data_IF_345628687419
#
_entry.id   IF_345628687419
#
_cell.length_a   1.000
_cell.length_b   1.000
_cell.length_c   1.000
_cell.angle_alpha   90.00
_cell.angle_beta   90.00
_cell.angle_gamma   90.00
#
_symmetry.space_group_name_H-M   'P 1'
#
loop_
_entity.id
_entity.type
_entity.pdbx_description
1 polymer ?
#
# COMPACT_ATOMS: atom_id res chain seq x y z
N UNK A 1 -9.29 22.40 -2.57
CA UNK A 1 -10.70 21.96 -2.01
C UNK A 1 -11.98 22.02 -3.01
N UNK A 2 -12.03 23.35 -3.42
CA UNK A 2 -13.13 23.33 -4.66
C UNK A 2 -13.25 22.75 -5.91
N UNK A 3 -12.75 21.43 -6.28
CA UNK A 3 -13.16 20.71 -7.14
C UNK A 3 -13.72 19.38 -6.60
N UNK A 4 -13.66 19.12 -5.67
CA UNK A 4 -13.65 17.97 -4.74
C UNK A 4 -15.16 18.09 -4.30
N UNK A 5 -15.56 19.22 -4.00
CA UNK A 5 -17.07 19.39 -4.00
C UNK A 5 -17.90 19.35 -5.51
N UNK A 6 -17.40 20.03 -6.50
CA UNK A 6 -18.14 19.30 -8.02
C UNK A 6 -18.14 18.01 -8.26
N UNK A 7 -17.13 17.50 -7.49
CA UNK A 7 -17.42 16.07 -8.55
C UNK A 7 -18.45 15.31 -7.71
N UNK A 8 -18.36 15.50 -6.50
CA UNK A 8 -19.80 15.21 -5.92
C UNK A 8 -21.43 15.58 -5.91
N UNK A 9 -21.40 16.91 -6.66
CA UNK A 9 -22.39 17.55 -7.18
C UNK A 9 -22.71 16.84 -7.96
N UNK A 10 -21.77 16.81 -8.98
CA UNK A 10 -21.89 15.89 -10.35
C UNK A 10 -22.55 14.26 -10.02
N UNK A 11 -21.50 13.62 -9.24
CA UNK A 11 -22.37 12.43 -9.08
C UNK A 11 -23.70 12.15 -8.75
N UNK A 12 -24.41 13.35 -7.54
CA UNK A 12 -25.36 13.24 -6.89
C UNK A 12 -26.39 13.24 -7.99
N UNK A 13 -26.29 14.50 -8.56
CA UNK A 13 -27.45 14.59 -9.85
C UNK A 13 -27.46 13.80 -11.24
N UNK A 14 -26.53 13.28 -11.29
CA UNK A 14 -26.22 11.88 -12.05
C UNK A 14 -27.07 10.80 -12.02
N UNK A 15 -27.91 10.32 -12.85
CA UNK A 15 -28.85 8.72 -12.68
C UNK A 15 -28.05 7.88 -12.14
N UNK A 16 -29.01 7.03 -11.86
CA UNK A 16 -28.16 5.80 -11.26
C UNK A 16 -27.31 4.52 -12.47
N UNK A 17 -27.68 4.76 -13.81
CA UNK A 17 -27.14 3.97 -14.71
C UNK A 17 -26.10 4.12 -15.19
N UNK A 18 -25.84 5.89 -15.25
CA UNK A 18 -24.53 6.59 -15.78
C UNK A 18 -23.39 6.50 -14.12
N UNK A 19 -23.67 6.63 -12.98
CA UNK A 19 -22.68 6.98 -12.19
C UNK A 19 -21.51 6.20 -12.53
N UNK A 20 -21.62 4.97 -12.46
CA UNK A 20 -19.65 4.70 -12.98
C UNK A 20 -18.93 5.22 -13.89
N UNK A 21 -20.01 5.86 -14.75
CA UNK A 21 -18.95 6.36 -15.82
C UNK A 21 -18.73 7.79 -15.43
N UNK A 22 -19.66 8.55 -14.49
CA UNK A 22 -19.44 9.79 -14.41
C UNK A 22 -18.32 9.71 -13.22
N UNK A 23 -18.04 8.93 -12.71
CA UNK A 23 -16.78 8.33 -11.77
C UNK A 23 -15.56 8.27 -11.92
N UNK A 24 -15.66 7.10 -13.07
CA UNK A 24 -14.39 7.02 -13.79
C UNK A 24 -14.10 8.08 -14.90
N UNK A 25 -14.56 9.17 -15.51
CA UNK A 25 -14.30 10.08 -16.35
C UNK A 25 -14.23 11.06 -15.10
N UNK A 26 -14.44 11.44 -13.95
CA UNK A 26 -14.19 12.40 -12.82
C UNK A 26 -12.88 11.92 -12.52
N UNK A 27 -12.61 10.60 -11.87
CA UNK A 27 -11.14 9.84 -11.30
C UNK A 27 -10.00 9.70 -12.61
N UNK A 28 -10.32 9.81 -13.52
CA UNK A 28 -9.83 9.93 -14.49
C UNK A 28 -9.01 11.33 -14.59
N UNK A 29 -9.96 12.41 -15.12
CA UNK A 29 -9.72 13.82 -15.05
C UNK A 29 -8.56 14.32 -13.90
N UNK A 30 -8.84 13.67 -12.25
CA UNK A 30 -8.68 14.13 -11.26
C UNK A 30 -7.11 13.53 -11.50
N UNK A 31 -6.81 12.29 -12.12
CA UNK A 31 -5.62 11.55 -11.96
C UNK A 31 -4.60 12.07 -13.25
N UNK A 32 -5.34 12.28 -14.40
CA UNK A 32 -4.08 13.05 -15.45
C UNK A 32 -4.24 14.38 -14.92
N UNK A 33 -4.87 15.15 -14.48
CA UNK A 33 -4.17 16.55 -13.86
C UNK A 33 -3.24 16.18 -12.98
N UNK A 34 -2.64 15.57 -11.94
CA UNK A 34 -1.46 15.29 -11.49
C UNK A 34 -0.22 14.74 -11.96
N UNK A 35 -0.37 13.68 -13.00
CA UNK A 35 0.49 12.90 -13.57
C UNK A 35 0.62 12.90 -15.10
N UNK A 36 -0.21 13.73 -15.35
CA UNK A 36 -0.11 14.52 -16.86
C UNK A 36 -0.23 12.89 -17.70
N UNK A 37 0.62 12.62 -18.63
CA UNK A 37 0.86 11.50 -19.41
C UNK A 37 0.79 10.20 -18.77
N UNK A 38 0.81 9.99 -17.89
CA UNK A 38 0.82 8.72 -17.11
C UNK A 38 -0.26 7.88 -16.89
N UNK A 39 -1.32 9.10 -17.24
CA UNK A 39 -2.63 8.39 -16.70
C UNK A 39 -2.57 7.25 -18.01
N UNK A 40 -2.15 7.52 -18.99
CA UNK A 40 -2.04 6.41 -20.39
C UNK A 40 -2.11 4.98 -19.43
N UNK A 41 -1.22 4.68 -18.89
CA UNK A 41 -0.41 3.45 -18.02
C UNK A 41 -1.58 2.75 -17.42
N UNK A 42 -2.76 3.74 -16.51
CA UNK A 42 -3.00 3.14 -16.03
C UNK A 42 -4.23 2.61 -16.75
N UNK A 43 -4.87 3.41 -17.78
CA UNK A 43 -5.57 3.08 -18.82
C UNK A 43 -5.08 1.90 -19.75
N UNK A 44 -4.18 1.60 -19.71
CA UNK A 44 -3.28 0.29 -20.44
C UNK A 44 -3.48 -1.10 -19.49
N UNK A 45 -3.20 -0.97 -18.56
CA UNK A 45 -3.58 -2.01 -16.87
C UNK A 45 -5.00 -2.12 -16.63
N UNK A 46 -5.83 -1.29 -17.05
CA UNK A 46 -7.10 -1.72 -17.31
C UNK A 46 -7.80 -2.66 -18.09
N UNK A 47 -7.11 -2.16 -19.56
CA UNK A 47 -7.53 -2.99 -20.48
C UNK A 47 -6.95 -4.10 -20.91
N UNK A 48 -5.53 -4.77 -20.08
CA UNK A 48 -4.96 -5.93 -20.26
C UNK A 48 -5.51 -6.79 -18.97
N UNK A 49 -5.52 -6.35 -17.66
CA UNK A 49 -6.25 -6.92 -16.82
C UNK A 49 -7.74 -7.16 -17.00
N UNK A 50 -8.58 -6.42 -17.60
CA UNK A 50 -9.46 -6.88 -17.56
C UNK A 50 -10.05 -8.04 -18.85
N UNK A 51 -9.16 -7.32 -20.10
CA UNK A 51 -9.24 -8.80 -21.08
C UNK A 51 -8.38 -9.97 -20.28
N UNK A 52 -7.30 -9.51 -19.85
CA UNK A 52 -7.08 -11.28 -18.92
C UNK A 52 -8.02 -11.66 -17.98
N UNK A 53 -8.68 -11.46 -17.43
CA UNK A 53 -9.97 -11.86 -16.77
C UNK A 53 -10.87 -12.29 -17.35
N UNK A 54 -11.37 -11.95 -18.53
CA UNK A 54 -12.15 -12.04 -19.85
C UNK A 54 -11.64 -13.74 -20.31
N UNK A 55 -10.58 -13.58 -20.58
CA UNK A 55 -9.98 -14.79 -21.38
C UNK A 55 -9.58 -15.95 -20.73
N UNK A 56 -8.91 -15.73 -18.78
CA UNK A 56 -8.81 -16.65 -17.83
C UNK A 56 -10.24 -17.14 -17.61
N UNK A 57 -11.49 -16.40 -17.73
CA UNK A 57 -12.49 -17.37 -17.28
C UNK A 57 -12.74 -18.18 -18.46
N UNK A 58 -13.19 -17.55 -19.97
CA UNK A 58 -12.69 -18.38 -21.19
C UNK A 58 -12.45 -19.74 -21.13
N UNK A 59 -11.13 -19.49 -20.84
CA UNK A 59 -10.55 -21.37 -20.78
C UNK A 59 -10.15 -21.99 -19.40
N UNK A 60 -10.98 -21.13 -18.48
CA UNK A 60 -11.37 -22.17 -16.80
C UNK A 60 -10.89 -23.69 -16.68
N UNK A 61 -11.43 -24.34 -18.33
CA UNK A 61 -11.81 -25.69 -18.50
C UNK A 61 -10.06 -25.96 -19.07
N UNK A 62 -9.30 -25.23 -19.40
CA UNK A 62 -8.08 -25.42 -20.12
C UNK A 62 -7.07 -24.89 -19.41
N UNK A 63 -6.82 -25.50 -17.93
CA UNK A 63 -5.85 -25.07 -16.76
C UNK A 63 -4.41 -24.42 -17.41
N UNK A 64 -3.73 -25.26 -18.49
CA UNK A 64 -2.17 -24.38 -19.04
C UNK A 64 -2.82 -23.07 -19.51
N UNK A 65 -3.71 -23.06 -20.41
CA UNK A 65 -3.96 -21.64 -21.14
C UNK A 65 -4.56 -20.36 -19.95
N UNK A 66 -5.28 -21.05 -19.13
CA UNK A 66 -5.50 -20.06 -17.96
C UNK A 66 -4.16 -19.78 -17.32
N UNK A 67 -3.63 -20.59 -16.75
CA UNK A 67 -2.24 -19.95 -15.89
C UNK A 67 -1.24 -19.08 -17.06
N UNK A 68 -1.28 -19.30 -18.29
CA UNK A 68 -0.31 -18.75 -19.18
C UNK A 68 -1.30 -17.14 -19.03
N UNK A 69 -2.18 -16.76 -19.54
CA UNK A 69 -2.60 -15.97 -19.13
C UNK A 69 -2.34 -14.88 -17.74
N UNK A 70 -2.70 -15.42 -17.09
CA UNK A 70 -2.67 -15.25 -15.71
C UNK A 70 -0.77 -14.67 -15.55
N UNK A 71 0.48 -15.82 -15.90
CA UNK A 71 1.22 -15.48 -15.64
C UNK A 71 1.34 -14.16 -16.72
N UNK A 72 1.19 -14.28 -17.68
CA UNK A 72 1.28 -12.99 -18.75
C UNK A 72 0.76 -11.10 -18.17
N UNK A 73 -0.09 -11.36 -17.21
CA UNK A 73 -1.29 -10.42 -16.94
C UNK A 73 0.19 -10.15 -15.77
N UNK A 74 0.18 -10.94 -14.84
CA UNK A 74 1.54 -10.44 -13.58
C UNK A 74 2.30 -10.29 -13.82
N UNK A 75 3.04 -11.07 -15.44
CA UNK A 75 4.62 -10.16 -15.57
C UNK A 75 4.59 -8.83 -16.37
N UNK A 76 3.35 -8.17 -17.20
CA UNK A 76 2.94 -6.66 -17.40
C UNK A 76 2.97 -6.24 -16.41
N UNK A 77 2.02 -6.59 -15.37
CA UNK A 77 1.95 -5.39 -14.15
C UNK A 77 3.14 -5.45 -13.59
N UNK A 78 4.08 -6.14 -13.07
CA UNK A 78 5.18 -6.22 -12.66
C UNK A 78 6.48 -5.59 -13.37
N UNK A 79 6.16 -5.84 -14.49
CA UNK A 79 7.29 -5.26 -15.44
C UNK A 79 7.37 -4.15 -15.64
N UNK A 80 5.63 -3.50 -15.67
CA UNK A 80 5.79 -1.99 -15.37
C UNK A 80 6.46 -1.22 -14.43
N UNK A 81 5.93 -1.88 -13.21
CA UNK A 81 6.18 -1.40 -12.03
C UNK A 81 7.77 -1.58 -11.80
N UNK A 82 8.37 -2.64 -12.39
CA UNK A 82 9.40 -2.43 -12.44
C UNK A 82 10.16 -1.02 -13.51
N UNK A 83 10.15 -1.01 -14.21
CA UNK A 83 10.26 -0.25 -15.09
C UNK A 83 9.87 1.27 -14.47
N UNK A 84 8.94 1.72 -13.87
CA UNK A 84 9.45 2.85 -12.74
C UNK A 84 9.28 3.28 -12.02
N UNK A 85 9.98 1.73 -11.02
CA UNK A 85 10.01 1.95 -9.92
C UNK A 85 11.61 1.59 -9.42
N UNK A 86 12.14 0.42 -10.29
CA UNK A 86 13.62 0.20 -10.35
C UNK A 86 14.51 -0.05 -11.25
N UNK A 87 13.97 0.62 -12.20
CA UNK A 87 15.19 0.63 -13.33
C UNK A 87 16.17 1.61 -12.85
N UNK A 88 16.59 2.54 -12.29
CA UNK A 88 17.20 3.83 -12.32
C UNK A 88 18.02 2.89 -10.50
N UNK A 89 17.30 2.16 -10.01
CA UNK A 89 17.72 1.65 -8.58
C UNK A 89 18.68 0.66 -9.31
N UNK A 90 18.69 -0.49 -10.23
CA UNK A 90 19.31 -1.03 -11.06
C UNK A 90 20.78 -0.76 -11.53
N UNK A 91 20.49 0.38 -12.52
CA UNK A 91 21.73 1.03 -13.13
C UNK A 91 22.35 1.44 -12.19
N UNK A 92 22.45 2.57 -11.32
CA UNK A 92 22.66 2.80 -10.17
C UNK A 92 24.10 1.70 -9.95
N UNK A 93 23.48 0.79 -8.98
CA UNK A 93 24.51 -0.66 -8.27
C UNK A 93 25.21 -1.44 -9.73
N UNK A 94 24.42 -1.64 -11.20
CA UNK A 94 25.32 -1.65 -12.13
C UNK A 94 26.38 -1.16 -12.26
N UNK A 95 26.16 0.26 -12.70
CA UNK A 95 27.20 1.45 -12.63
C UNK A 95 28.52 1.03 -11.25
N UNK A 96 28.13 1.10 -9.95
CA UNK A 96 28.98 0.91 -9.24
C UNK A 96 29.82 -0.58 -8.79
N UNK A 97 28.86 -1.80 -9.18
CA UNK A 97 29.54 -2.78 -9.18
C UNK A 97 30.62 -3.01 -10.37
N UNK A 98 30.13 -2.95 -11.47
CA UNK A 98 31.21 -3.11 -12.67
C UNK A 98 31.86 -1.71 -13.29
N UNK A 99 31.62 -0.70 -12.51
CA UNK A 99 33.02 0.94 -12.68
C UNK A 99 31.68 1.21 -14.02
N UNK A 100 30.36 1.02 -14.67
CA UNK A 100 30.04 1.13 -15.54
C UNK A 100 29.62 2.84 -15.48
N UNK A 101 28.87 3.75 -16.90
CA UNK A 101 28.37 4.48 -16.96
C UNK A 101 27.06 4.97 -17.97
N UNK A 102 26.05 3.73 -17.37
CA UNK A 102 24.85 3.62 -17.73
C UNK A 102 24.52 4.89 -17.46
N UNK A 103 23.71 5.48 -18.76
CA UNK A 103 22.66 6.33 -18.45
C UNK A 103 21.94 6.22 -17.55
N UNK A 104 20.94 7.23 -16.18
CA UNK A 104 19.63 6.51 -15.60
C UNK A 104 18.59 7.22 -16.65
N UNK A 105 17.85 6.05 -16.78
CA UNK A 105 16.43 6.51 -17.49
C UNK A 105 15.58 8.05 -16.87
N UNK A 106 15.42 8.83 -17.84
CA UNK A 106 14.14 9.78 -17.41
C UNK A 106 13.11 9.48 -17.80
N UNK A 107 12.64 8.85 -16.23
CA UNK A 107 11.19 8.44 -16.06
C UNK A 107 10.89 8.76 -14.47
N UNK A 108 9.69 9.43 -14.17
CA UNK A 108 9.26 9.81 -13.04
C UNK A 108 8.47 8.59 -12.64
N UNK A 109 8.00 8.44 -11.03
CA UNK A 109 7.36 7.22 -10.88
C UNK A 109 5.67 7.45 -10.78
N UNK A 110 4.91 6.88 -11.77
CA UNK A 110 3.47 7.38 -11.48
C UNK A 110 2.81 7.62 -10.35
N UNK A 111 1.89 8.08 -9.55
CA UNK A 111 1.45 8.21 -8.49
C UNK A 111 0.05 7.34 -8.13
N UNK A 112 0.52 6.08 -7.17
CA UNK A 112 -0.55 4.90 -7.02
C UNK A 112 -0.22 3.79 -8.02
N UNK A 113 0.98 3.64 -8.61
CA UNK A 113 1.36 3.08 -9.58
C UNK A 113 1.03 1.50 -9.01
N UNK A 114 1.94 1.04 -7.44
CA UNK A 114 1.94 0.63 -6.79
C UNK A 114 0.44 -0.10 -6.01
N UNK A 115 -0.29 0.95 -6.27
CA UNK A 115 -1.79 0.55 -5.68
C UNK A 115 -2.76 -0.22 -6.67
N UNK A 116 -2.50 0.50 -7.77
CA UNK A 116 -3.49 0.30 -8.84
C UNK A 116 -3.03 -1.64 -9.24
N UNK A 117 -1.61 -1.41 -9.55
CA UNK A 117 -1.23 -2.53 -9.70
C UNK A 117 -1.42 -3.86 -8.98
N UNK A 118 -1.68 -3.76 -7.42
CA UNK A 118 -1.71 -4.71 -6.58
C UNK A 118 -3.21 -4.88 -6.52
N UNK A 119 -4.33 -4.03 -6.95
CA UNK A 119 -5.48 -4.22 -7.38
C UNK A 119 -5.71 -5.19 -8.55
N UNK A 120 -5.73 -4.61 -9.49
CA UNK A 120 -5.68 -5.27 -10.95
C UNK A 120 -4.91 -6.79 -11.12
N UNK A 121 -3.92 -7.09 -10.25
CA UNK A 121 -3.63 -8.25 -9.77
C UNK A 121 -4.24 -9.19 -9.34
N UNK A 122 -4.66 -8.73 -8.48
CA UNK A 122 -5.51 -9.63 -7.37
C UNK A 122 -6.79 -9.76 -7.75
N UNK A 123 -7.43 -9.06 -9.09
CA UNK A 123 -8.50 -9.32 -9.87
C UNK A 123 -8.36 -10.60 -10.83
N UNK A 124 -7.58 -10.44 -11.72
CA UNK A 124 -6.89 -11.42 -12.42
C UNK A 124 -6.94 -12.69 -11.22
N UNK A 125 -6.05 -12.65 -10.45
CA UNK A 125 -5.59 -13.75 -9.33
C UNK A 125 -7.20 -14.53 -8.86
N UNK A 126 -8.10 -13.72 -8.58
CA UNK A 126 -9.32 -13.96 -7.74
C UNK A 126 -10.26 -14.66 -9.55
N UNK A 127 -10.26 -14.14 -10.53
CA UNK A 127 -10.65 -14.76 -11.31
C UNK A 127 -10.44 -16.11 -12.07
N UNK A 128 -8.88 -15.81 -11.93
CA UNK A 128 -8.40 -17.64 -11.95
C UNK A 128 -8.55 -18.84 -10.79
N UNK A 129 -8.74 -18.14 -10.07
CA UNK A 129 -9.10 -18.99 -8.85
C UNK A 129 -10.40 -19.41 -8.61
N UNK A 130 -11.40 -18.88 -9.36
CA UNK A 130 -12.94 -19.00 -9.47
C UNK A 130 -13.22 -18.35 -8.38
N UNK A 131 -12.62 -17.34 -7.97
CA UNK A 131 -13.69 -16.55 -6.49
C UNK A 131 -14.97 -15.75 -6.68
N UNK A 132 -14.40 -14.68 -7.94
CA UNK A 132 -14.92 -13.99 -8.25
C UNK A 132 -15.29 -14.67 -10.41
N UNK A 133 -16.71 -14.16 -10.79
CA UNK A 133 -16.68 -13.82 -12.33
C UNK A 133 -16.20 -12.75 -12.54
N UNK A 134 -15.72 -12.89 -13.91
CA UNK A 134 -15.08 -12.05 -14.79
C UNK A 134 -15.77 -10.54 -14.73
N UNK A 135 -15.80 -9.23 -14.38
CA UNK A 135 -16.55 -8.51 -14.72
C UNK A 135 -16.50 -7.87 -16.14
N UNK A 136 -17.85 -7.98 -16.60
CA UNK A 136 -17.92 -7.93 -18.34
C UNK A 136 -18.08 -6.55 -18.89
N UNK A 137 -18.90 -5.66 -17.95
CA UNK A 137 -18.55 -4.19 -18.27
C UNK A 137 -17.26 -3.45 -17.79
N UNK A 138 -16.49 -2.77 -18.99
CA UNK A 138 -15.42 -2.34 -18.95
C UNK A 138 -15.80 -0.65 -18.49
N UNK A 139 -16.64 0.13 -17.96
CA UNK A 139 -16.86 1.04 -17.49
C UNK A 139 -16.60 0.41 -15.63
N UNK A 140 -17.41 -0.46 -15.29
CA UNK A 140 -17.27 -0.87 -13.83
C UNK A 140 -16.18 -1.18 -13.30
N UNK A 141 -15.49 -2.02 -14.12
CA UNK A 141 -13.43 -2.55 -13.94
C UNK A 141 -13.10 -0.79 -14.04
N UNK A 142 -13.33 -0.23 -14.87
CA UNK A 142 -12.42 0.86 -14.92
C UNK A 142 -12.93 1.72 -13.96
N UNK A 143 -13.84 1.76 -13.07
CA UNK A 143 -14.28 2.64 -11.98
C UNK A 143 -13.72 2.14 -10.72
N UNK A 144 -13.54 0.41 -10.46
CA UNK A 144 -12.72 -0.17 -9.29
C UNK A 144 -11.39 0.47 -9.53
N UNK A 145 -10.88 0.07 -10.84
CA UNK A 145 -9.42 0.74 -10.77
C UNK A 145 -9.06 2.17 -10.36
N UNK A 146 -9.71 2.88 -10.61
CA UNK A 146 -9.54 4.33 -11.02
C UNK A 146 -9.92 4.89 -9.85
N UNK A 147 -11.03 4.39 -9.30
CA UNK A 147 -11.84 5.10 -8.13
C UNK A 147 -10.74 6.37 -6.79
N UNK A 148 -11.12 7.33 -7.13
CA UNK A 148 -10.11 8.23 -6.49
C UNK A 148 -10.18 8.58 -5.26
N UNK A 149 -10.84 8.17 -4.25
CA UNK A 149 -10.03 8.28 -2.58
C UNK A 149 -9.47 6.97 -2.42
N UNK A 150 -9.45 5.88 -3.24
CA UNK A 150 -8.50 4.60 -2.99
C UNK A 150 -6.99 5.01 -3.63
N UNK A 151 -7.54 5.56 -5.23
CA UNK A 151 -6.35 5.51 -5.80
C UNK A 151 -4.83 5.79 -5.25
N UNK A 152 -4.35 7.09 -4.41
CA UNK A 152 -3.01 7.54 -4.31
C UNK A 152 -2.69 6.69 -3.14
N UNK A 153 -3.26 6.53 -1.77
CA UNK A 153 -2.75 6.14 -0.67
C UNK A 153 -3.92 5.38 0.29
N UNK A 154 -5.00 5.11 -0.20
CA UNK A 154 -5.95 4.33 0.57
C UNK A 154 -6.03 3.46 0.59
N UNK A 155 -7.16 2.76 1.00
CA UNK A 155 -6.49 0.83 1.47
C UNK A 155 -6.77 0.45 0.18
N UNK A 156 -5.97 -0.36 -0.14
CA UNK A 156 -5.88 -1.20 -1.07
C UNK A 156 -6.96 -2.21 -1.59
N UNK A 157 -7.88 -2.06 -1.93
CA UNK A 157 -9.46 -2.12 -2.01
C UNK A 157 -9.43 -3.19 -3.14
N UNK A 158 -10.22 -4.40 -2.89
CA UNK A 158 -9.91 -6.14 -3.69
C UNK A 158 -11.15 -5.31 -4.49
N UNK A 159 -11.28 -6.33 -5.70
CA UNK A 159 -12.87 -6.40 -6.37
C UNK A 159 -13.65 -6.87 -6.00
N UNK A 160 -13.50 -8.20 -5.40
CA UNK A 160 -14.32 -8.71 -3.89
C UNK A 160 -14.47 -8.21 -3.28
N UNK A 161 -14.51 -6.88 -2.37
CA UNK A 161 -14.47 -5.91 -0.76
C UNK A 161 -15.39 -4.89 -1.64
N UNK A 162 -15.23 -4.90 -2.91
CA UNK A 162 -16.94 -3.79 -3.93
C UNK A 162 -17.31 -4.09 -5.15
N UNK A 163 -17.61 -5.17 -5.12
CA UNK A 163 -17.79 -6.09 -6.52
C UNK A 163 -19.72 -5.83 -6.45
N UNK A 164 -20.20 -5.39 -5.38
CA UNK A 164 -21.72 -5.61 -5.10
C UNK A 164 -22.21 -4.01 -5.16
N UNK A 165 -21.61 -3.02 -4.49
CA UNK A 165 -21.56 -1.52 -4.72
C UNK A 165 -21.29 -1.26 -5.85
N UNK A 166 -20.39 -1.72 -6.83
CA UNK A 166 -19.78 -0.96 -8.18
C UNK A 166 -21.29 -1.95 -8.90
N UNK A 167 -21.96 -3.08 -8.86
CA UNK A 167 -22.98 -3.01 -9.62
C UNK A 167 -24.28 -2.62 -9.05
N UNK A 168 -24.59 -2.36 -7.66
CA UNK A 168 -26.06 -1.86 -7.30
C UNK A 168 -25.12 -0.92 -5.86
N UNK A 169 -25.25 -0.12 -6.00
CA UNK A 169 -25.14 0.91 -4.64
C UNK A 169 -26.52 1.55 -4.30
N UNK A 170 -26.66 1.20 -2.83
CA UNK A 170 -27.31 2.18 -1.87
C UNK A 170 -26.82 3.22 -1.45
N UNK A 171 -27.14 4.71 -1.56
CA UNK A 171 -26.71 5.70 -0.87
C UNK A 171 -27.84 5.72 0.61
N UNK A 172 -27.38 6.12 1.78
CA UNK A 172 -28.45 5.60 2.59
C UNK A 172 -28.06 6.91 3.49
N UNK A 173 -29.07 8.08 4.28
CA UNK A 173 -28.08 9.00 4.93
C UNK A 173 -27.34 8.71 5.66
N UNK A 174 -27.78 7.65 6.80
CA UNK A 174 -26.48 7.85 7.85
C UNK A 174 -25.44 6.86 7.85
N UNK A 175 -25.08 6.54 6.15
CA UNK A 175 -23.91 6.51 5.93
C UNK A 175 -23.28 7.06 5.38
N UNK A 176 -23.58 7.84 4.33
CA UNK A 176 -23.22 9.56 4.29
C UNK A 176 -22.50 10.27 5.41
N UNK A 177 -23.47 10.26 6.48
CA UNK A 177 -23.26 11.31 7.29
C UNK A 177 -21.77 10.38 8.40
N UNK A 178 -22.08 9.19 8.71
CA UNK A 178 -20.54 8.60 8.68
C UNK A 178 -19.43 9.27 7.95
N UNK A 179 -19.96 9.11 6.92
CA UNK A 179 -19.11 8.96 5.72
C UNK A 179 -18.20 10.50 6.01
N UNK A 180 -18.87 11.66 6.43
CA UNK A 180 -18.65 12.98 6.43
C UNK A 180 -17.80 12.72 8.18
N UNK A 181 -18.25 12.21 8.56
CA UNK A 181 -17.49 12.20 10.46
C UNK A 181 -16.25 12.01 10.02
N UNK A 182 -15.87 10.41 9.26
CA UNK A 182 -15.09 9.88 9.25
C UNK A 182 -13.64 11.00 8.51
N UNK A 183 -14.35 11.65 7.25
CA UNK A 183 -13.62 12.64 6.29
C UNK A 183 -13.07 13.63 6.86
N UNK A 184 -13.74 14.42 8.18
CA UNK A 184 -13.39 15.08 9.03
C UNK A 184 -12.74 15.06 10.15
N UNK A 185 -12.73 13.41 10.47
CA UNK A 185 -11.99 13.44 11.59
C UNK A 185 -10.33 12.83 11.15
N UNK A 186 -10.63 12.28 9.69
CA UNK A 186 -9.23 11.57 8.71
C UNK A 186 -8.42 13.62 8.56
N UNK A 187 -9.10 14.31 7.84
CA UNK A 187 -8.54 15.86 7.89
C UNK A 187 -8.01 16.10 9.29
N UNK A 188 -8.76 16.29 10.15
CA UNK A 188 -8.00 16.49 11.52
C UNK A 188 -6.95 15.59 12.34
N UNK A 189 -6.91 14.64 11.85
CA UNK A 189 -5.09 13.67 11.86
C UNK A 189 -4.13 14.35 10.94
N UNK A 190 -4.96 14.58 9.57
CA UNK A 190 -3.61 14.93 9.06
C UNK A 190 -3.11 16.27 9.38
N UNK A 191 -3.94 17.09 9.41
CA UNK A 191 -3.99 18.55 9.28
C UNK A 191 -3.20 19.04 10.75
N UNK A 192 -4.06 18.80 11.81
CA UNK A 192 -4.07 19.47 12.93
C UNK A 192 -2.40 18.50 13.76
N UNK A 193 -3.00 17.37 13.72
CA UNK A 193 -1.60 16.22 14.05
C UNK A 193 -0.69 15.87 13.13
N UNK A 194 -0.98 15.28 12.17
CA UNK A 194 0.50 15.03 11.32
C UNK A 194 1.79 15.92 10.97
N UNK A 195 0.96 17.12 10.23
CA UNK A 195 1.59 18.35 9.62
C UNK A 195 2.16 19.04 10.86
N UNK A 196 1.98 19.19 12.08
CA UNK A 196 2.29 20.00 12.81
C UNK A 196 3.45 19.04 13.90
N UNK A 197 3.30 18.06 13.56
CA UNK A 197 4.65 16.98 14.36
C UNK A 197 5.05 16.56 13.05
N UNK A 198 4.81 16.55 12.10
CA UNK A 198 6.19 16.40 10.71
C UNK A 198 6.63 17.76 10.65
N UNK A 199 6.50 19.04 11.47
CA UNK A 199 7.53 20.11 11.51
C UNK A 199 8.48 19.50 12.74
N UNK A 200 8.69 19.00 13.21
CA UNK A 200 9.70 18.67 14.33
C UNK A 200 10.69 17.54 13.42
N UNK A 201 10.26 16.52 12.66
CA UNK A 201 11.06 15.97 12.06
C UNK A 201 11.75 16.56 11.11
N UNK A 202 10.92 17.55 10.18
CA UNK A 202 11.45 18.33 8.99
C UNK A 202 13.27 18.99 10.08
N UNK A 203 12.55 19.70 11.21
CA UNK A 203 13.71 20.59 11.82
C UNK A 203 15.19 19.40 12.03
N UNK A 204 15.05 18.22 12.13
CA UNK A 204 15.86 17.37 12.80
C UNK A 204 16.64 16.89 11.52
N UNK A 205 15.94 16.91 9.98
CA UNK A 205 16.65 16.62 8.82
C UNK A 205 17.31 17.65 8.26
N UNK A 206 16.51 19.05 8.52
CA UNK A 206 17.07 20.16 7.96
C UNK A 206 18.78 20.64 9.22
N UNK A 207 18.49 20.24 10.19
CA UNK A 207 19.70 20.37 10.81
C UNK A 207 20.79 19.74 10.52
N UNK A 208 20.56 18.20 10.20
CA UNK A 208 21.19 16.84 9.79
C UNK A 208 21.37 16.75 10.89
N UNK A 209 21.50 15.05 10.65
CA UNK A 209 21.82 14.49 12.02
C UNK A 209 23.46 14.19 12.55
N UNK A 210 24.19 15.03 12.27
CA UNK A 210 25.24 15.34 12.70
C UNK A 210 25.74 16.22 13.66
N UNK A 211 24.45 17.11 13.42
CA UNK A 211 24.38 18.34 14.45
C UNK A 211 23.24 18.76 15.38
N UNK A 212 22.57 17.42 15.69
CA UNK A 212 21.46 17.38 16.67
C UNK A 212 22.02 16.49 17.99
N UNK A 213 21.33 17.38 19.24
CA UNK A 213 22.27 16.49 20.35
C UNK A 213 21.08 15.22 20.04
N UNK A 214 21.72 14.34 20.96
CA UNK A 214 21.23 12.92 21.29
C UNK A 214 19.54 13.00 21.76
N UNK A 215 19.31 13.46 22.83
CA UNK A 215 17.79 14.25 22.81
C UNK A 215 16.97 14.20 22.01
N UNK A 216 17.60 15.13 21.09
CA UNK A 216 16.78 15.62 20.31
C UNK A 216 16.52 14.87 19.12
N UNK A 217 16.99 14.04 18.68
CA UNK A 217 17.33 12.89 17.90
C UNK A 217 16.22 11.74 18.29
N UNK A 218 15.94 11.41 19.52
CA UNK A 218 14.86 10.96 20.00
C UNK A 218 13.50 11.21 19.90
N UNK A 219 13.32 13.01 20.32
CA UNK A 219 12.33 13.43 19.61
C UNK A 219 12.00 13.51 18.57
N UNK A 220 12.87 14.20 17.60
CA UNK A 220 12.61 13.40 15.97
C UNK A 220 12.13 12.26 15.49
N UNK A 221 12.18 11.24 16.29
CA UNK A 221 12.15 9.70 15.66
C UNK A 221 11.12 9.55 16.56
N UNK A 222 10.27 9.56 17.24
CA UNK A 222 8.90 9.57 18.01
C UNK A 222 8.24 10.81 17.05
N UNK A 223 8.49 12.06 16.71
CA UNK A 223 8.01 12.92 16.10
C UNK A 223 7.37 11.86 14.83
N UNK A 224 8.11 11.71 13.82
CA UNK A 224 7.95 10.68 12.63
C UNK A 224 7.32 9.49 13.15
N UNK A 225 7.55 8.50 13.75
CA UNK A 225 6.66 7.56 14.28
C UNK A 225 5.36 8.05 14.10
N UNK A 226 4.66 9.15 14.83
CA UNK A 226 3.33 9.59 15.08
C UNK A 226 2.98 10.79 13.94
N UNK A 227 3.50 11.13 13.31
CA UNK A 227 3.46 11.56 12.21
C UNK A 227 3.39 10.75 10.80
N UNK A 228 3.78 10.09 10.34
CA UNK A 228 3.42 8.62 9.37
C UNK A 228 2.22 7.67 9.92
N UNK A 229 2.04 7.43 11.14
CA UNK A 229 0.50 6.75 11.50
C UNK A 229 -0.24 7.81 11.46
N UNK A 230 -0.18 9.16 12.09
CA UNK A 230 -1.66 10.10 11.54
C UNK A 230 -1.87 10.74 10.32
N UNK A 231 -0.91 10.94 9.08
CA UNK A 231 -0.90 11.14 8.11
C UNK A 231 -1.93 10.13 7.85
N UNK A 232 -0.79 8.99 7.48
CA UNK A 232 -1.09 7.56 6.57
C UNK A 232 -2.70 7.01 7.22
N UNK A 233 -3.36 7.09 8.51
CA UNK A 233 -4.23 6.60 9.41
C UNK A 233 -5.74 8.12 8.85
N UNK A 234 -4.98 9.10 9.22
CA UNK A 234 -5.54 10.36 8.35
C UNK A 234 -6.27 9.86 7.30
N UNK A 235 -5.11 9.58 6.34
CA UNK A 235 -5.95 9.45 4.81
C UNK A 235 -6.65 8.46 4.65
N UNK A 236 -6.25 7.40 4.95
CA UNK A 236 -6.86 6.09 4.98
C UNK A 236 -8.51 6.24 5.24
N UNK A 237 -8.57 7.44 6.37
CA UNK A 237 -9.83 7.68 7.25
C UNK A 237 -10.86 8.17 6.15
N UNK A 238 -10.28 9.32 5.69
CA UNK A 238 -10.82 10.00 4.38
C UNK A 238 -11.28 9.32 3.30
N UNK A 239 -9.94 8.60 3.02
CA UNK A 239 -10.73 7.43 1.63
C UNK A 239 -11.54 6.91 2.24
N UNK A 240 -11.78 5.97 2.89
CA UNK A 240 -13.08 5.89 3.73
C UNK A 240 -14.68 6.30 3.70
N UNK A 241 -14.04 7.69 4.00
CA UNK A 241 -15.51 8.46 4.29
C UNK A 241 -16.16 9.17 3.42
N UNK A 242 -14.96 9.10 2.13
CA UNK A 242 -15.61 9.41 0.64
C UNK A 242 -16.23 8.65 -0.10
N UNK A 243 -15.32 7.92 -0.07
CA UNK A 243 -16.19 5.87 -0.15
C UNK A 243 -17.66 5.56 0.12
N UNK A 244 -17.17 5.77 1.25
CA UNK A 244 -19.00 6.02 2.32
C UNK A 244 -19.90 6.75 1.60
N UNK A 245 -19.79 8.20 1.30
CA UNK A 245 -20.36 9.35 1.03
C UNK A 245 -20.77 8.65 -0.58
N UNK A 246 -19.83 8.32 -1.17
CA UNK A 246 -19.92 7.39 -2.75
C UNK A 246 -20.87 6.14 -2.70
N UNK A 247 -21.47 5.36 -1.54
CA UNK A 247 -21.47 4.21 -1.54
C UNK A 247 -20.99 3.09 -1.49
N UNK A 248 -19.72 3.15 -1.50
CA UNK A 248 -18.55 2.07 -1.29
C UNK A 248 -18.42 1.85 0.25
N UNK A 249 -18.17 0.80 0.97
CA UNK A 249 -17.76 0.32 2.01
C UNK A 249 -16.25 -0.14 2.17
N UNK A 250 -14.99 0.44 2.24
CA UNK A 250 -13.77 0.39 1.77
C UNK A 250 -13.21 -0.07 3.05
N UNK A 251 -12.00 -1.32 3.59
CA UNK A 251 -11.95 -2.12 4.26
C UNK A 251 -11.09 -1.22 5.35
N UNK A 252 -11.15 -1.21 6.73
CA UNK A 252 -10.08 -0.61 7.23
C UNK A 252 -8.85 -1.01 7.66
N UNK A 253 -7.89 0.22 7.48
CA UNK A 253 -6.63 0.17 7.24
C UNK A 253 -5.53 0.18 8.43
N UNK A 254 -6.00 0.55 9.38
CA UNK A 254 -5.41 0.74 10.85
C UNK A 254 -6.62 0.68 11.96
N UNK A 255 -6.05 -0.44 13.31
CA UNK A 255 -6.74 -0.55 14.36
C UNK A 255 -6.21 0.01 15.80
N UNK A 256 -5.62 0.69 15.93
CA UNK A 256 -4.82 1.18 17.18
C UNK A 256 -3.21 0.47 17.45
N UNK A 257 -2.74 0.67 16.19
CA UNK A 257 -1.58 -0.24 15.94
C UNK A 257 -0.50 -0.18 17.10
N UNK A 258 0.15 1.16 17.29
CA UNK A 258 0.92 1.35 18.82
C UNK A 258 0.56 1.06 19.88
N UNK A 259 -0.91 0.37 20.39
CA UNK A 259 -1.59 -0.41 21.49
C UNK A 259 -0.93 -1.64 21.18
N UNK A 260 -0.17 -2.41 20.53
CA UNK A 260 0.22 -3.85 20.35
C UNK A 260 1.00 -4.57 21.23
N UNK A 261 1.42 -5.34 21.73
CA UNK A 261 2.56 -5.83 22.46
C UNK A 261 2.90 -6.96 21.41
N UNK A 262 3.29 -6.78 20.65
CA UNK A 262 4.39 -7.40 19.53
C UNK A 262 4.14 -7.11 18.13
N UNK A 263 5.29 -7.27 17.15
CA UNK A 263 5.78 -6.93 16.30
C UNK A 263 4.63 -7.77 14.88
N UNK A 264 4.57 -9.26 15.62
CA UNK A 264 3.38 -9.58 14.90
C UNK A 264 2.22 -8.88 14.91
N UNK A 265 1.14 -8.82 16.35
CA UNK A 265 0.27 -8.10 16.50
C UNK A 265 0.35 -6.57 15.63
N UNK A 266 1.32 -5.34 15.70
CA UNK A 266 1.22 -4.26 15.41
C UNK A 266 1.32 -4.38 13.88
N UNK A 267 2.18 -5.12 13.07
CA UNK A 267 0.55 -5.24 11.40
C UNK A 267 -0.12 -6.25 10.77
N UNK A 268 -1.08 -6.68 12.25
CA UNK A 268 -2.29 -6.98 11.78
C UNK A 268 -3.01 -5.82 11.56
N UNK A 269 -2.29 -4.36 12.78
CA UNK A 269 -3.07 -3.68 13.19
C UNK A 269 -2.86 -2.17 12.17
N UNK A 270 -1.39 -2.15 11.27
CA UNK A 270 -0.85 -1.22 10.50
C UNK A 270 -1.21 -1.66 9.40
N UNK A 271 -1.86 -0.83 8.77
CA UNK A 271 -1.86 -0.89 7.33
C UNK A 271 -2.35 -2.22 6.17
N UNK A 272 -3.38 -2.56 7.35
CA UNK A 272 -4.47 -4.22 7.51
C UNK A 272 -4.50 -4.56 5.61
N UNK A 273 -5.04 -3.81 5.18
CA UNK A 273 -5.22 -3.97 3.78
C UNK A 273 -3.40 -4.32 2.29
N UNK A 274 -2.80 -3.91 3.03
CA UNK A 274 -1.55 -4.47 2.44
C UNK A 274 -0.95 -5.91 3.00
N UNK A 275 -1.19 -6.23 4.33
CA UNK A 275 -0.90 -7.04 4.95
C UNK A 275 -1.57 -7.76 4.56
N UNK A 276 -3.22 -7.97 4.81
CA UNK A 276 -3.88 -9.24 3.70
C UNK A 276 -3.43 -9.44 2.42
N UNK A 277 -3.55 -8.51 1.79
CA UNK A 277 -2.98 -8.99 0.40
C UNK A 277 -1.70 -9.44 0.23
N UNK A 278 -0.18 -8.95 0.61
CA UNK A 278 0.33 -10.17 0.89
C UNK A 278 0.04 -11.61 1.16
N UNK A 279 -0.54 -11.50 2.46
CA UNK A 279 -0.69 -13.22 2.86
C UNK A 279 -1.93 -14.16 2.05
N UNK A 280 -2.68 -12.75 0.95
CA UNK A 280 -3.71 -13.99 0.81
C UNK A 280 -3.44 -14.30 -0.95
N UNK A 281 -2.17 -13.02 -1.28
CA UNK A 281 -1.62 -13.94 -2.79
C UNK A 281 -0.29 -13.97 -2.52
N UNK A 282 0.75 -14.32 -2.22
CA UNK A 282 1.80 -14.58 -1.69
C UNK A 282 1.93 -15.84 -0.91
N UNK A 283 1.82 -15.15 0.55
CA UNK A 283 2.43 -16.23 1.62
C UNK A 283 1.36 -17.25 1.65
N UNK A 284 -0.11 -17.47 1.81
CA UNK A 284 -1.15 -18.46 1.49
C UNK A 284 -0.69 -19.79 -0.35
N UNK A 285 -0.35 -18.88 -0.99
CA UNK A 285 0.22 -19.93 -2.39
C UNK A 285 1.45 -20.55 -2.39
N UNK A 286 2.52 -20.05 -1.34
CA UNK A 286 3.37 -20.90 -0.96
C UNK A 286 3.54 -21.89 0.35
N UNK A 287 2.42 -22.10 0.41
CA UNK A 287 2.17 -22.85 1.77
C UNK A 287 1.78 -22.41 3.26
N UNK A 288 1.68 -21.12 3.27
CA UNK A 288 1.49 -20.62 4.48
C UNK A 288 2.38 -21.19 5.48
N UNK A 289 2.31 -21.49 6.52
CA UNK A 289 2.18 -22.29 7.91
C UNK A 289 1.99 -23.89 8.01
N UNK A 290 1.36 -24.35 6.80
CA UNK A 290 0.75 -25.66 7.05
C UNK A 290 2.34 -26.65 6.73
N UNK A 291 3.63 -26.20 5.68
CA UNK A 291 4.35 -27.45 5.44
C UNK A 291 5.71 -27.30 6.28
N UNK A 292 5.51 -27.42 7.81
CA UNK A 292 6.40 -27.32 8.23
C UNK A 292 7.46 -25.80 9.36
N UNK A 293 7.79 -25.90 10.29
CA UNK A 293 8.35 -24.30 10.60
C UNK A 293 9.45 -24.03 9.58
N UNK A 294 10.22 -24.59 9.29
CA UNK A 294 11.11 -24.37 7.59
C UNK A 294 10.79 -23.68 6.48
N UNK A 295 9.60 -24.12 6.21
CA UNK A 295 8.94 -23.75 5.13
C UNK A 295 8.24 -22.47 5.34
N UNK A 296 7.64 -22.31 6.77
CA UNK A 296 7.39 -21.07 7.27
C UNK A 296 8.17 -19.86 7.31
N UNK A 297 9.25 -20.12 7.61
CA UNK A 297 10.30 -19.25 7.69
C UNK A 297 10.69 -18.50 6.54
N UNK A 298 10.74 -19.52 5.42
CA UNK A 298 10.85 -19.01 3.89
C UNK A 298 10.05 -18.46 3.64
N UNK A 299 8.97 -18.65 3.73
CA UNK A 299 7.70 -17.80 3.38
C UNK A 299 7.45 -16.62 3.59
N UNK A 300 7.51 -16.28 4.93
CA UNK A 300 7.99 -14.94 5.88
C UNK A 300 8.99 -14.07 4.97
N UNK A 301 10.15 -14.82 4.79
CA UNK A 301 11.29 -14.24 4.33
C UNK A 301 11.00 -13.82 3.25
N UNK A 302 10.13 -14.45 2.12
CA UNK A 302 9.64 -13.65 0.66
C UNK A 302 9.44 -12.79 0.89
N UNK A 303 7.79 -13.15 1.93
CA UNK A 303 6.95 -12.36 1.90
C UNK A 303 7.75 -10.67 2.57
N UNK A 304 8.17 -10.78 3.58
CA UNK A 304 9.07 -9.51 4.21
C UNK A 304 10.03 -8.29 3.27
N UNK A 305 10.79 -9.53 2.59
CA UNK A 305 11.71 -8.84 1.43
C UNK A 305 10.77 -8.30 0.32
N UNK A 306 9.73 -9.06 -0.43
CA UNK A 306 8.62 -8.06 -1.05
C UNK A 306 7.84 -7.05 -0.47
N UNK A 307 8.05 -7.34 0.89
CA UNK A 307 7.43 -5.74 1.62
C UNK A 307 8.17 -4.41 1.72
N UNK A 308 9.21 -4.94 1.68
CA UNK A 308 10.59 -4.30 1.97
C UNK A 308 10.78 -3.46 0.21
N UNK A 309 10.92 -4.31 -0.96
CA UNK A 309 10.74 -3.90 -2.22
C UNK A 309 9.52 -3.08 -2.52
N UNK A 310 8.55 -3.64 -1.94
CA UNK A 310 7.54 -3.11 -2.36
C UNK A 310 7.31 -1.36 -2.18
N UNK A 311 8.16 -0.84 -0.81
CA UNK A 311 8.09 0.11 -0.08
C UNK A 311 9.05 1.06 -0.88
N UNK A 312 10.37 0.67 -1.71
CA UNK A 312 10.99 1.70 -2.18
C UNK A 312 11.94 0.86 -2.85
N UNK A 313 12.94 1.96 -4.30
CA UNK A 313 13.65 1.00 -4.39
C UNK A 313 15.15 1.62 -4.22
N UNK A 314 15.55 1.27 -2.62
CA UNK A 314 16.47 1.45 -2.30
C UNK A 314 17.27 0.49 -0.89
N UNK A 315 18.37 0.40 -0.32
CA UNK A 315 18.81 -1.03 0.24
C UNK A 315 17.84 -0.41 2.20
N UNK A 316 17.75 0.54 2.53
CA UNK A 316 17.15 1.02 3.81
C UNK A 316 15.66 0.29 3.75
N UNK A 317 14.95 0.05 2.87
CA UNK A 317 13.50 -0.78 2.65
C UNK A 317 13.78 -2.02 2.43
N UNK A 318 14.51 -2.44 2.12
CA UNK A 318 15.45 -4.07 2.09
C UNK A 318 15.59 -4.09 3.66
N UNK A 319 16.44 -3.45 4.46
CA UNK A 319 17.09 -3.87 5.17
C UNK A 319 15.53 -3.34 6.56
N UNK A 320 15.31 -2.74 6.23
CA UNK A 320 13.76 -2.82 7.21
C UNK A 320 12.66 -3.77 7.02
N UNK A 321 12.73 -4.35 5.94
CA UNK A 321 11.86 -5.77 5.45
C UNK A 321 12.53 -7.36 6.11
N UNK A 322 14.18 -7.16 6.61
CA UNK A 322 14.65 -8.30 6.83
C UNK A 322 14.60 -7.93 8.25
N UNK A 323 14.70 -6.41 9.16
CA UNK A 323 14.49 -6.59 9.99
C UNK A 323 13.11 -7.01 10.51
N UNK A 324 12.03 -6.84 10.10
CA UNK A 324 10.77 -6.98 10.92
C UNK A 324 10.50 -8.58 10.15
N UNK A 325 10.85 -9.01 9.26
CA UNK A 325 11.42 -10.32 9.21
C UNK A 325 11.86 -11.24 10.14
N UNK A 326 13.29 -10.69 10.60
CA UNK A 326 13.96 -11.27 12.17
C UNK A 326 13.21 -11.48 12.99
N UNK A 327 12.46 -10.27 13.70
CA UNK A 327 11.73 -9.83 14.85
C UNK A 327 10.19 -10.75 14.83
N UNK A 328 9.86 -11.27 13.42
CA UNK A 328 8.33 -11.99 13.59
C UNK A 328 8.97 -13.41 13.82
N UNK A 329 9.90 -13.62 13.29
CA UNK A 329 10.63 -15.00 13.49
C UNK A 329 11.20 -15.50 14.95
N UNK A 330 11.77 -14.65 15.56
CA UNK A 330 12.06 -14.77 16.87
C UNK A 330 10.49 -14.96 17.67
N UNK A 331 9.59 -14.17 17.30
CA UNK A 331 8.37 -14.15 17.79
C UNK A 331 7.69 -15.73 18.00
N UNK A 332 7.73 -16.05 16.57
CA UNK A 332 7.35 -17.65 16.23
C UNK A 332 8.11 -18.49 16.91
N UNK A 333 9.69 -18.31 17.04
CA UNK A 333 9.95 -19.56 17.75
C UNK A 333 10.15 -19.06 19.20
N UNK A 334 9.27 -18.66 19.78
CA UNK A 334 9.19 -18.79 21.24
C UNK A 334 8.73 -17.23 21.99
N UNK A 335 9.77 -16.69 21.39
CA UNK A 335 9.62 -14.99 22.58
C UNK A 335 7.90 -14.38 22.24
N UNK A 336 6.63 -14.96 21.43
CA UNK A 336 5.57 -14.77 21.79
C UNK A 336 5.08 -14.83 23.04
N UNK A 337 5.52 -16.18 24.05
CA UNK A 337 5.19 -16.50 24.90
C UNK A 337 5.56 -15.72 26.36
N UNK A 338 6.89 -15.13 26.10
CA UNK A 338 7.08 -14.01 26.96
C UNK A 338 6.06 -13.19 27.23
N UNK A 339 6.53 -12.89 25.71
CA UNK A 339 5.09 -11.41 25.52
C UNK A 339 4.10 -11.37 26.05
N UNK A 340 3.39 -12.17 25.89
CA UNK A 340 1.85 -12.79 26.06
C UNK A 340 1.82 -12.45 28.14
N UNK A 341 2.90 -13.06 28.49
CA UNK A 341 2.47 -13.30 29.66
C UNK A 341 3.04 -12.01 30.79
N UNK A 342 4.44 -11.09 30.03
CA UNK A 342 4.63 -9.82 30.89
C UNK A 342 3.92 -8.54 29.90
N UNK A 343 2.91 -8.20 30.12
CA UNK A 343 2.71 -6.39 29.42
C UNK A 343 3.33 -5.77 29.40
N UNK A 344 3.81 -4.97 30.80
CA UNK A 344 4.55 -3.77 30.29
C UNK A 344 5.66 -4.37 29.57
N UNK A 345 6.96 -5.02 30.08
CA UNK A 345 7.62 -5.95 28.82
C UNK A 345 7.61 -5.74 27.35
N UNK A 346 6.37 -6.23 26.96
CA UNK A 346 5.68 -6.74 25.51
C UNK A 346 5.72 -5.17 24.88
N UNK A 347 4.63 -3.86 25.72
CA UNK A 347 4.79 -2.82 25.07
C UNK A 347 6.71 -2.16 24.86
N UNK A 348 7.12 -2.23 25.94
CA UNK A 348 8.50 -1.91 25.75
C UNK A 348 9.15 -2.14 24.18
N UNK A 349 9.12 -3.38 24.44
CA UNK A 349 10.01 -4.28 23.35
C UNK A 349 9.25 -3.74 22.10
N UNK A 350 7.77 -3.72 22.25
CA UNK A 350 7.50 -3.21 20.45
C UNK A 350 7.30 -2.19 20.09
N UNK A 351 7.14 -1.36 20.99
CA UNK A 351 7.88 0.19 20.68
C UNK A 351 9.02 0.68 20.63
N UNK A 352 10.25 -0.25 21.00
CA UNK A 352 11.55 -0.42 20.81
C UNK A 352 12.04 -0.09 19.77
N UNK A 353 12.02 -1.93 18.96
CA UNK A 353 11.69 -2.22 17.55
C UNK A 353 10.82 -1.33 16.54
N UNK A 354 9.98 -1.18 16.82
CA UNK A 354 9.15 -0.02 15.81
C UNK A 354 10.15 1.06 15.74
N UNK A 355 10.54 2.07 17.16
CA UNK A 355 11.10 2.85 16.80
C UNK A 355 12.64 2.86 16.16
N UNK A 356 13.08 1.57 15.77
CA UNK A 356 14.01 1.23 15.71
C UNK A 356 13.80 1.27 14.10
N UNK A 357 12.34 0.56 13.27
CA UNK A 357 12.06 0.00 12.26
C UNK A 357 11.90 1.85 11.49
N UNK A 358 10.83 2.37 12.62
CA UNK A 358 10.51 3.65 11.39
C UNK A 358 12.03 4.15 11.36
N UNK A 359 13.65 4.27 12.13
CA UNK A 359 14.62 5.22 11.88
C UNK A 359 15.04 4.78 10.57
N UNK A 360 15.08 3.32 10.45
CA UNK A 360 15.47 2.50 9.18
C UNK A 360 14.88 2.97 7.91
N UNK A 361 13.35 3.54 8.07
CA UNK A 361 12.76 3.74 7.22
C UNK A 361 12.38 4.69 6.66
N UNK A 362 12.92 6.02 7.56
CA UNK A 362 12.99 7.29 7.24
C UNK A 362 14.22 7.85 6.98
N UNK A 363 15.72 7.29 7.14
CA UNK A 363 16.75 7.21 6.54
C UNK A 363 17.09 6.85 5.65
N UNK A 364 17.34 7.17 4.17
CA UNK A 364 17.31 6.98 2.79
C UNK A 364 19.13 6.72 2.17
N UNK A 365 19.39 7.61 2.82
CA UNK A 365 20.91 7.76 2.71
C UNK A 365 21.91 6.89 3.98
N UNK A 366 21.68 5.97 3.54
CA UNK A 366 22.64 4.99 4.42
C UNK A 366 24.17 5.23 4.41
N UNK A 367 24.90 5.55 3.84
CA UNK A 367 26.31 5.50 3.11
C UNK A 367 26.69 6.74 4.12
N UNK A 368 26.13 8.02 4.20
CA UNK A 368 26.30 9.07 5.04
C UNK A 368 26.56 8.72 6.59
N UNK A 369 25.87 7.70 6.85
CA UNK A 369 25.43 6.78 8.27
C UNK A 369 26.02 6.08 8.97
N UNK A 370 26.41 4.94 8.06
CA UNK A 370 27.27 3.89 8.77
C UNK A 370 29.20 4.44 8.70
N UNK A 371 29.40 5.09 7.86
CA UNK A 371 31.01 5.61 7.73
C UNK A 371 31.37 6.27 8.95
N UNK A 372 30.32 7.10 9.98
CA UNK A 372 30.50 7.59 11.49
C UNK A 372 29.80 6.62 12.53
N UNK A 373 29.61 6.05 12.44
CA UNK A 373 29.73 4.51 13.91
C UNK A 373 31.34 3.98 14.10
N UNK A 374 31.44 4.16 13.44
CA UNK A 374 33.39 3.94 13.06
C UNK A 374 34.03 4.63 13.68
N UNK A 375 34.12 6.09 14.47
CA UNK A 375 34.50 7.17 14.81
C UNK A 375 34.72 7.10 16.17
#
# INVERSE_FOLDING_TARGET
PTRRSSDLICYYLTPRKYKNLVLTILSLIFYSWGEGKYFLIMITSILVDYSAGIAIYRYKEHKKKGISILCLSIVFNLGILFIFKYVNFFINNINIIFSLALSKVNITLPLGISFYTFQTMSYSIDVYKGRIKPEINIINFATFVTLFPQLIAGPIVKYTDIQNEIKARNIEKDKVQEGIEKFILGLGRKVLIANNIGMLWSEVENTGFNNISTPFAYVGILAFSLQIYFDFSGYSLMARGLGQILGFNFPRNFNYPYASRSISEFWRRWHITLGSWFKEYVYIPLGGNRNGKFRTIINLFVVWALTGLWHGASFNFIIWGLLFFSLICIEKLGLIRVLNKYKVFSHIYTIFFLLIGWTVFAITDFESKIGRASC
#
